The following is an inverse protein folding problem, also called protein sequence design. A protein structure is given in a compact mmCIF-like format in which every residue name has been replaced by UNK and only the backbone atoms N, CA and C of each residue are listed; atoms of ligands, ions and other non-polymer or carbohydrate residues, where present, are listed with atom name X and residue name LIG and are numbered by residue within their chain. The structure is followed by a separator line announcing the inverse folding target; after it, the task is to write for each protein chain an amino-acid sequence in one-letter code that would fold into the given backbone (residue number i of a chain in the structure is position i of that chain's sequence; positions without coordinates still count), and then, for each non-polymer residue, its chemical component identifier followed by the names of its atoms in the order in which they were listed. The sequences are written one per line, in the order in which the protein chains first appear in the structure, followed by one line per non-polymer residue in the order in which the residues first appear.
data_IF_289891511630
#
_entry.id   IF_289891511630
#
_cell.length_a   1.000
_cell.length_b   1.000
_cell.length_c   1.000
_cell.angle_alpha   90.00
_cell.angle_beta   90.00
_cell.angle_gamma   90.00
#
_symmetry.space_group_name_H-M   'P 1'
#
loop_
_entity.id
_entity.type
_entity.pdbx_description
1 polymer ?
#
# COMPACT_ATOMS: atom_id res chain seq x y z
N UNK A 1 -45.71 -14.57 -18.66
CA UNK A 1 -46.01 -13.70 -18.75
C UNK A 1 -44.65 -13.04 -18.22
N UNK A 2 -43.29 -13.37 -19.04
CA UNK A 2 -42.29 -12.70 -18.29
C UNK A 2 -42.63 -10.64 -17.89
N UNK A 3 -41.96 -10.54 -16.85
CA UNK A 3 -42.62 -9.41 -16.45
C UNK A 3 -41.16 -8.00 -16.74
N UNK A 4 -42.37 -7.40 -17.49
CA UNK A 4 -41.35 -6.34 -17.96
C UNK A 4 -40.45 -5.39 -16.93
N UNK A 5 -40.86 -5.11 -15.83
CA UNK A 5 -40.45 -4.13 -14.90
C UNK A 5 -39.10 -5.29 -14.24
N UNK A 6 -38.34 -5.90 -14.80
CA UNK A 6 -37.54 -6.98 -14.45
C UNK A 6 -36.53 -6.23 -15.18
N UNK A 7 -36.68 -5.73 -16.34
CA UNK A 7 -36.04 -5.01 -17.95
C UNK A 7 -35.63 -3.82 -17.36
N UNK A 8 -36.23 -3.05 -16.79
CA UNK A 8 -35.62 -1.63 -16.76
C UNK A 8 -34.70 -1.37 -15.67
N UNK A 9 -35.22 -1.85 -14.43
CA UNK A 9 -33.77 -2.25 -13.39
C UNK A 9 -33.04 -2.83 -13.99
N UNK A 10 -32.64 -3.72 -14.73
CA UNK A 10 -31.65 -4.25 -14.91
C UNK A 10 -30.74 -2.79 -16.16
N UNK A 11 -31.58 -2.63 -17.27
CA UNK A 11 -30.99 -1.54 -17.86
C UNK A 11 -29.90 -0.03 -16.88
N UNK A 12 -30.98 -0.08 -15.72
CA UNK A 12 -30.24 1.27 -14.91
C UNK A 12 -29.20 0.52 -14.25
N UNK A 13 -29.13 -0.54 -13.82
CA UNK A 13 -27.77 -1.17 -13.43
C UNK A 13 -26.90 -1.28 -14.10
N UNK A 14 -27.09 -1.51 -15.55
CA UNK A 14 -25.74 -1.57 -16.30
C UNK A 14 -25.60 -0.13 -16.49
N UNK A 15 -26.15 0.91 -16.84
CA UNK A 15 -25.79 2.35 -16.58
C UNK A 15 -25.21 3.01 -15.63
N UNK A 16 -25.42 2.04 -14.22
CA UNK A 16 -25.21 2.18 -13.17
C UNK A 16 -23.76 2.11 -13.45
N UNK A 17 -23.12 0.45 -13.55
CA UNK A 17 -22.31 -0.36 -13.51
C UNK A 17 -21.47 0.91 -14.29
N UNK A 18 -21.61 1.18 -15.55
CA UNK A 18 -20.70 1.66 -16.37
C UNK A 18 -20.07 3.28 -16.32
N UNK A 19 -21.30 3.92 -15.26
CA UNK A 19 -21.04 5.26 -14.60
C UNK A 19 -19.66 4.83 -13.63
N UNK A 20 -19.64 4.01 -12.39
CA UNK A 20 -19.06 3.22 -11.53
C UNK A 20 -18.07 2.95 -11.99
N UNK A 21 -17.71 1.27 -13.07
CA UNK A 21 -16.36 1.52 -13.94
C UNK A 21 -15.62 2.33 -14.58
N UNK A 22 -16.80 3.51 -14.63
CA UNK A 22 -15.63 4.68 -15.70
C UNK A 22 -15.13 5.50 -14.39
N UNK A 23 -15.43 5.76 -13.37
CA UNK A 23 -14.82 6.19 -12.17
C UNK A 23 -13.82 5.65 -11.56
N UNK A 24 -14.16 4.38 -11.04
CA UNK A 24 -13.07 3.49 -10.50
C UNK A 24 -11.88 3.10 -11.57
N UNK A 25 -12.31 3.19 -13.21
CA UNK A 25 -10.78 2.81 -13.46
C UNK A 25 -9.96 3.96 -13.78
N UNK A 26 -10.32 5.29 -13.73
CA UNK A 26 -9.62 6.28 -13.56
C UNK A 26 -8.73 6.13 -12.12
N UNK A 27 -9.45 5.74 -10.91
CA UNK A 27 -9.04 5.98 -9.87
C UNK A 27 -7.79 4.73 -9.68
N UNK A 28 -8.35 3.76 -9.79
CA UNK A 28 -7.33 2.29 -10.31
C UNK A 28 -5.76 2.59 -10.94
N UNK A 29 -6.55 3.57 -12.51
CA UNK A 29 -5.23 3.97 -13.42
C UNK A 29 -3.84 4.65 -12.09
N UNK A 30 -4.57 5.66 -11.73
CA UNK A 30 -3.75 6.30 -10.77
C UNK A 30 -2.95 6.06 -9.85
N UNK A 31 -4.00 5.06 -9.01
CA UNK A 31 -3.57 4.35 -8.07
C UNK A 31 -2.20 3.25 -7.94
N UNK A 32 -2.61 2.69 -9.70
CA UNK A 32 -1.75 1.44 -9.93
C UNK A 32 -0.24 2.28 -10.29
N UNK A 33 -0.49 3.52 -11.25
CA UNK A 33 0.76 4.66 -11.41
C UNK A 33 1.23 4.83 -10.38
N UNK A 34 0.71 5.27 -9.23
CA UNK A 34 1.69 5.59 -8.12
C UNK A 34 2.36 4.43 -7.56
N UNK A 35 1.44 3.26 -7.67
CA UNK A 35 1.95 2.11 -6.34
C UNK A 35 3.33 1.49 -7.35
N UNK A 36 3.08 1.46 -8.51
CA UNK A 36 4.09 0.66 -9.44
C UNK A 36 5.52 1.77 -9.76
N UNK A 37 5.34 3.25 -9.21
CA UNK A 37 6.43 4.02 -8.75
C UNK A 37 6.53 4.27 -7.54
N UNK A 38 6.06 3.99 -6.67
CA UNK A 38 6.43 4.20 -5.28
C UNK A 38 6.88 3.34 -4.36
N UNK A 39 6.42 1.99 -5.04
CA UNK A 39 6.84 0.79 -4.44
C UNK A 39 8.27 0.77 -4.73
N UNK A 40 9.09 0.68 -5.80
CA UNK A 40 10.63 0.67 -6.00
C UNK A 40 11.35 1.73 -5.47
N UNK A 41 10.83 2.68 -5.56
CA UNK A 41 11.69 3.99 -4.98
C UNK A 41 11.14 4.01 -3.30
N UNK A 42 10.12 3.26 -2.56
CA UNK A 42 10.43 3.26 -1.20
C UNK A 42 11.59 1.77 -0.75
N UNK A 43 11.80 0.65 -1.24
CA UNK A 43 12.32 -0.31 -1.49
C UNK A 43 13.84 0.30 -1.31
N UNK A 44 13.89 1.07 -2.29
CA UNK A 44 15.65 1.63 -2.26
C UNK A 44 16.26 2.00 -1.64
N UNK A 45 15.00 3.11 -1.23
CA UNK A 45 15.30 4.19 0.02
C UNK A 45 15.72 3.86 1.06
N UNK A 46 14.67 2.50 1.63
CA UNK A 46 14.78 1.54 2.64
C UNK A 46 16.12 1.13 3.04
N UNK A 47 16.21 0.59 1.85
CA UNK A 47 18.08 -0.43 1.56
C UNK A 47 19.40 0.51 1.51
N UNK A 48 18.61 1.95 0.97
CA UNK A 48 20.24 2.55 1.07
C UNK A 48 20.44 3.12 2.20
N UNK A 49 19.56 3.36 3.39
CA UNK A 49 19.20 4.19 4.56
C UNK A 49 19.74 3.35 5.33
N UNK A 50 19.42 2.11 5.10
CA UNK A 50 19.63 0.92 6.81
C UNK A 50 21.18 0.15 6.25
N UNK A 51 21.70 0.26 4.83
CA UNK A 51 22.77 0.11 4.57
C UNK A 51 23.25 0.91 4.88
N UNK A 52 23.54 2.54 4.93
CA UNK A 52 24.43 3.29 5.42
C UNK A 52 24.32 3.56 6.94
N UNK A 53 23.44 3.16 7.58
CA UNK A 53 23.44 3.22 9.07
C UNK A 53 23.85 1.79 9.47
N UNK A 54 23.88 1.17 8.83
CA UNK A 54 24.69 -0.45 9.49
C UNK A 54 26.06 -0.38 9.19
N UNK A 55 26.86 0.66 7.82
CA UNK A 55 28.20 0.40 8.18
C UNK A 55 28.63 1.57 9.12
N UNK A 56 27.59 3.03 9.59
CA UNK A 56 28.24 3.41 10.36
C UNK A 56 28.12 2.69 11.65
N UNK A 57 27.12 1.76 11.95
CA UNK A 57 26.76 0.55 13.31
C UNK A 57 28.33 0.57 13.42
N UNK A 58 28.88 -0.51 12.01
CA UNK A 58 29.95 -1.39 12.07
C UNK A 58 31.31 -0.57 12.15
N UNK A 59 31.28 0.72 11.92
CA UNK A 59 32.75 1.86 11.57
C UNK A 59 33.04 2.00 12.69
N UNK A 60 31.81 2.39 14.09
CA UNK A 60 31.67 3.14 15.48
C UNK A 60 32.83 2.72 16.00
N UNK A 61 33.61 1.74 16.09
CA UNK A 61 34.68 1.24 16.78
C UNK A 61 34.84 1.44 18.18
N UNK A 62 34.30 1.08 19.03
CA UNK A 62 33.54 1.59 20.20
C UNK A 62 33.13 3.40 20.60
N UNK A 63 33.16 4.25 19.71
CA UNK A 63 32.46 5.83 20.35
C UNK A 63 30.99 5.21 20.45
N UNK A 64 30.55 5.50 21.95
CA UNK A 64 28.88 5.31 22.03
C UNK A 64 28.58 6.09 21.52
N UNK A 65 27.90 7.32 20.94
CA UNK A 65 27.85 8.67 20.64
C UNK A 65 27.17 7.75 19.02
N UNK A 66 28.27 7.54 17.92
CA UNK A 66 27.63 7.06 16.63
C UNK A 66 27.43 6.05 16.70
N UNK A 67 27.74 4.80 17.62
CA UNK A 67 26.51 3.90 18.16
C UNK A 67 25.31 3.93 18.59
N UNK A 68 25.04 4.87 19.18
CA UNK A 68 23.27 5.69 19.23
C UNK A 68 23.34 5.91 18.37
N UNK A 69 23.49 7.15 17.42
CA UNK A 69 23.13 7.88 16.58
C UNK A 69 22.42 6.54 15.39
N UNK A 70 23.36 5.77 15.19
CA UNK A 70 23.40 4.91 13.89
C UNK A 70 22.11 3.40 14.60
N UNK A 71 22.08 3.53 15.92
CA UNK A 71 20.84 2.67 16.46
C UNK A 71 19.47 3.50 16.28
N UNK A 72 19.54 4.55 16.59
CA UNK A 72 18.66 5.52 16.60
C UNK A 72 18.02 5.09 14.82
N UNK A 73 18.56 5.73 13.94
CA UNK A 73 18.24 5.91 12.79
C UNK A 73 17.96 4.28 11.86
N UNK A 74 18.52 3.17 12.60
CA UNK A 74 17.71 2.27 12.11
C UNK A 74 16.72 2.05 12.92
N UNK A 75 16.50 2.48 14.25
CA UNK A 75 15.12 1.87 14.78
C UNK A 75 13.72 2.60 13.78
N UNK A 76 14.39 4.40 13.79
CA UNK A 76 13.34 5.11 13.05
C UNK A 76 12.98 4.55 11.30
N UNK A 77 13.83 4.20 10.64
CA UNK A 77 13.89 3.64 9.28
C UNK A 77 13.09 2.09 9.42
N UNK A 78 13.56 1.37 10.52
CA UNK A 78 12.95 -0.10 10.48
C UNK A 78 11.00 -0.04 10.57
N UNK A 79 11.04 1.28 12.10
CA UNK A 79 9.65 1.75 12.08
C UNK A 79 8.77 2.30 11.29
N UNK A 80 9.23 2.68 9.96
CA UNK A 80 8.39 3.43 9.23
C UNK A 80 8.18 2.37 8.20
N UNK A 81 9.09 1.31 7.89
CA UNK A 81 9.08 0.07 7.16
C UNK A 81 7.53 -1.09 7.57
N UNK A 82 7.94 -1.01 8.80
CA UNK A 82 6.62 -1.90 9.78
C UNK A 82 5.44 -0.93 10.01
N UNK A 83 5.49 -0.06 9.66
CA UNK A 83 4.46 1.05 10.03
C UNK A 83 3.30 0.56 8.43
N UNK A 84 4.44 0.41 7.62
CA UNK A 84 3.77 0.43 5.86
C UNK A 84 3.31 -1.10 5.97
N UNK A 85 3.92 -1.99 6.10
CA UNK A 85 3.56 -3.26 6.57
C UNK A 85 2.49 -3.73 6.82
N UNK A 86 2.29 -2.63 8.49
CA UNK A 86 1.06 -2.85 9.08
C UNK A 86 -0.12 -2.24 8.70
N UNK A 87 0.40 -1.05 7.92
CA UNK A 87 -0.94 -0.49 7.03
C UNK A 87 -2.05 -1.08 6.07
N UNK A 88 -0.76 -2.17 5.09
CA UNK A 88 -1.76 -3.33 4.54
C UNK A 88 -1.88 -4.24 4.78
N UNK A 89 -1.58 -4.64 6.01
CA UNK A 89 -1.79 -5.99 7.06
C UNK A 89 -3.46 -5.25 7.30
N UNK A 90 -3.53 -4.29 7.98
CA UNK A 90 -5.16 -3.56 8.70
C UNK A 90 -5.85 -3.82 7.00
N UNK A 91 -5.56 -3.23 6.27
CA UNK A 91 -6.13 -2.89 4.72
C UNK A 91 -6.69 -4.30 4.67
N UNK A 92 -6.11 -5.88 4.66
CA UNK A 92 -6.55 -6.96 3.89
C UNK A 92 -7.21 -7.51 5.31
N UNK A 93 -6.96 -7.69 6.28
CA UNK A 93 -8.07 -7.67 7.56
C UNK A 93 -9.25 -6.82 7.22
N UNK A 94 -9.76 -5.75 6.80
CA UNK A 94 -10.39 -4.90 6.82
C UNK A 94 -11.00 -5.76 5.63
N UNK A 95 -10.45 -5.55 4.67
CA UNK A 95 -11.53 -6.30 3.03
C UNK A 95 -11.65 -7.92 3.42
N UNK A 96 -10.87 -9.06 4.45
CA UNK A 96 -11.70 -9.63 4.71
C UNK A 96 -12.44 -9.87 5.59
N UNK A 97 -12.59 -8.58 6.83
CA UNK A 97 -13.90 -8.66 8.11
C UNK A 97 -15.22 -7.79 7.24
N UNK A 98 -14.90 -7.07 6.35
CA UNK A 98 -15.88 -6.83 5.29
C UNK A 98 -16.52 -7.61 4.15
N UNK A 99 -15.97 -8.83 4.25
CA UNK A 99 -16.38 -9.77 3.24
C UNK A 99 -16.62 -9.31 1.65
N UNK A 100 -15.99 -8.54 1.37
CA UNK A 100 -15.90 -8.01 0.01
C UNK A 100 -15.16 -8.94 -0.82
N UNK A 101 -15.80 -9.84 -1.20
CA UNK A 101 -15.62 -11.09 -2.35
C UNK A 101 -15.45 -9.89 -3.66
N UNK A 102 -14.02 -9.93 -3.44
CA UNK A 102 -13.39 -9.43 -4.89
C UNK A 102 -13.85 -10.62 -5.70
N UNK A 103 -14.63 -11.36 -6.33
CA UNK A 103 -14.83 -11.93 -7.10
C UNK A 103 -14.03 -11.59 -8.34
N UNK A 104 -12.65 -12.50 -8.48
CA UNK A 104 -12.16 -12.42 -9.24
C UNK A 104 -12.16 -11.70 -10.77
#
# INVERSE_FOLDING_TARGET
MINSTIIYADSLKDRLNELTSSTDGEIEGFVNAFINFAFPLSVVCLFLLLSFSAYKLITSRGNPESLKEAREQIGSAVMGFVFILLSVLILVLLSSLFGIQLER
#
